data_IF_357075718827
#
_entry.id   IF_357075718827
#
_cell.length_a   1.000
_cell.length_b   1.000
_cell.length_c   1.000
_cell.angle_alpha   90.00
_cell.angle_beta   90.00
_cell.angle_gamma   90.00
#
_symmetry.space_group_name_H-M   'P 1'
#
loop_
_entity.id
_entity.type
_entity.pdbx_description
1 polymer ?
#
# COMPACT_ATOMS: atom_id res chain seq x y z
N UNK A 1 20.30 25.80 -5.41
CA UNK A 1 20.41 24.18 -5.34
C UNK A 1 19.19 23.83 -5.83
N UNK A 2 19.49 23.11 -6.53
CA UNK A 2 18.54 22.40 -7.50
C UNK A 2 17.79 21.72 -6.31
N UNK A 3 16.58 21.58 -6.63
CA UNK A 3 15.47 20.84 -6.14
C UNK A 3 15.60 19.22 -5.76
N UNK A 4 15.69 18.36 -5.32
CA UNK A 4 16.14 16.86 -5.16
C UNK A 4 15.00 16.37 -6.24
N UNK A 5 15.99 15.53 -7.48
CA UNK A 5 15.31 14.80 -8.62
C UNK A 5 14.02 13.56 -7.78
N UNK A 6 14.10 13.43 -6.23
CA UNK A 6 12.57 12.62 -6.02
C UNK A 6 11.47 13.59 -5.70
N UNK A 7 12.02 14.96 -5.34
CA UNK A 7 10.58 15.80 -5.45
C UNK A 7 9.30 15.82 -6.96
N UNK A 8 10.36 15.82 -7.86
CA UNK A 8 9.51 15.17 -9.17
C UNK A 8 9.33 14.06 -8.99
N UNK A 9 9.54 12.88 -8.95
CA UNK A 9 9.04 11.53 -9.17
C UNK A 9 9.74 10.45 -7.76
N UNK A 10 8.00 10.24 -7.06
CA UNK A 10 9.43 9.30 -5.97
C UNK A 10 9.38 8.06 -6.53
N UNK A 11 8.48 7.63 -7.43
CA UNK A 11 8.17 6.13 -8.07
C UNK A 11 8.36 6.79 -9.55
N UNK A 12 8.94 6.15 -10.40
CA UNK A 12 9.00 5.77 -12.12
C UNK A 12 9.24 4.67 -12.60
N UNK A 13 8.11 4.28 -13.27
CA UNK A 13 7.87 3.35 -14.12
C UNK A 13 8.12 3.76 -15.62
N UNK A 14 9.08 2.90 -16.80
CA UNK A 14 9.50 3.56 -18.08
C UNK A 14 9.79 2.32 -18.61
N UNK A 15 8.77 2.18 -19.67
CA UNK A 15 8.62 1.05 -20.44
C UNK A 15 8.52 -0.39 -19.86
N UNK A 16 7.79 -0.55 -18.54
CA UNK A 16 7.97 -1.43 -17.38
C UNK A 16 7.29 -2.75 -17.99
N UNK A 17 7.68 -3.96 -18.20
CA UNK A 17 7.48 -5.17 -18.27
C UNK A 17 7.70 -6.04 -17.39
N UNK A 18 6.96 -7.12 -16.61
CA UNK A 18 6.57 -7.77 -15.77
C UNK A 18 5.84 -9.30 -16.60
N UNK A 19 6.77 -10.60 -16.72
CA UNK A 19 6.58 -11.84 -17.29
C UNK A 19 6.65 -12.66 -15.65
N UNK A 20 5.47 -13.56 -15.81
CA UNK A 20 5.73 -14.42 -14.18
C UNK A 20 4.96 -15.68 -14.85
N UNK A 21 6.06 -16.99 -14.81
CA UNK A 21 5.50 -18.30 -15.02
C UNK A 21 5.30 -18.43 -16.57
N UNK A 22 5.87 -17.76 -17.43
CA UNK A 22 5.56 -17.45 -19.03
C UNK A 22 4.17 -16.38 -19.35
N UNK A 23 3.46 -15.78 -18.54
CA UNK A 23 2.54 -15.09 -18.53
C UNK A 23 2.79 -13.87 -18.40
N UNK A 24 2.71 -12.63 -19.52
CA UNK A 24 3.17 -11.36 -19.28
C UNK A 24 1.84 -10.89 -18.23
N UNK A 25 2.09 -10.51 -16.98
CA UNK A 25 0.97 -9.43 -16.04
C UNK A 25 0.61 -7.86 -16.92
N UNK A 26 1.88 -7.36 -17.42
CA UNK A 26 1.75 -6.15 -18.14
C UNK A 26 3.28 -5.51 -18.81
N UNK A 27 2.79 -4.99 -19.56
CA UNK A 27 3.76 -4.16 -20.79
C UNK A 27 3.69 -2.95 -21.26
N UNK A 28 4.96 -2.29 -21.36
CA UNK A 28 4.72 -1.02 -20.82
C UNK A 28 4.02 -0.01 -20.38
N UNK A 29 4.63 -0.48 -18.78
CA UNK A 29 3.64 0.71 -18.03
C UNK A 29 4.24 1.99 -17.73
N UNK A 30 4.13 2.91 -17.70
CA UNK A 30 4.96 4.49 -17.73
C UNK A 30 3.70 4.64 -16.90
N UNK A 31 4.38 5.58 -15.09
CA UNK A 31 3.89 5.60 -14.19
C UNK A 31 4.60 6.55 -13.59
N UNK A 32 4.17 7.70 -13.10
CA UNK A 32 4.48 8.53 -12.46
C UNK A 32 3.99 9.20 -11.30
N UNK A 33 4.74 8.84 -10.16
CA UNK A 33 4.09 9.16 -8.65
C UNK A 33 4.93 10.00 -8.19
N UNK A 34 5.12 11.05 -8.15
CA UNK A 34 5.25 12.35 -7.73
C UNK A 34 5.89 12.75 -6.19
N UNK A 35 6.76 13.90 -5.58
CA UNK A 35 6.48 13.70 -4.79
C UNK A 35 6.28 14.37 -3.93
N UNK A 36 5.64 13.62 -2.42
CA UNK A 36 4.65 14.52 -1.37
C UNK A 36 2.78 14.22 -1.99
N UNK A 37 2.78 13.04 -2.89
CA UNK A 37 1.08 13.27 -3.59
C UNK A 37 0.99 12.01 -2.55
N UNK A 38 -0.44 11.84 -2.63
CA UNK A 38 -1.38 10.55 -1.95
C UNK A 38 -1.77 10.36 -3.96
N UNK A 39 -1.24 8.66 -4.55
CA UNK A 39 -1.30 7.99 -5.50
C UNK A 39 -2.33 6.95 -5.01
N UNK A 40 -3.49 6.69 -5.74
CA UNK A 40 -4.03 5.38 -5.62
C UNK A 40 -3.66 4.26 -6.77
N UNK A 41 -3.39 3.43 -6.65
CA UNK A 41 -3.43 2.39 -7.92
C UNK A 41 -4.32 1.63 -7.58
N UNK A 42 -5.24 1.47 -8.28
CA UNK A 42 -6.73 1.41 -8.79
C UNK A 42 -6.41 0.06 -10.43
N UNK A 43 -8.16 -1.27 -10.54
CA UNK A 43 -8.09 -2.04 -11.33
C UNK A 43 -8.69 -3.51 -10.96
N UNK A 44 -9.28 -3.94 -11.78
CA UNK A 44 -9.66 -5.26 -11.18
C UNK A 44 -8.56 -6.27 -10.54
N UNK A 45 -9.44 -7.27 -9.84
CA UNK A 45 -8.76 -8.17 -9.36
C UNK A 45 -7.81 -8.83 -10.19
N UNK A 46 -6.52 -9.18 -9.72
CA UNK A 46 -5.67 -10.15 -10.63
C UNK A 46 -4.91 -9.56 -11.94
N UNK A 47 -5.12 -8.21 -12.05
CA UNK A 47 -4.15 -7.31 -13.24
C UNK A 47 -3.03 -7.12 -12.72
N UNK A 48 -2.56 -7.43 -11.59
CA UNK A 48 -0.99 -7.31 -11.02
C UNK A 48 -1.02 -5.64 -10.50
N UNK A 49 -1.77 -5.43 -9.62
CA UNK A 49 -1.73 -4.13 -9.08
C UNK A 49 -0.66 -4.72 -7.66
N UNK A 50 -0.75 -5.26 -6.98
CA UNK A 50 0.55 -5.72 -6.33
C UNK A 50 1.71 -6.07 -7.01
N UNK A 51 1.79 -6.79 -8.06
CA UNK A 51 3.27 -6.84 -8.79
C UNK A 51 3.73 -5.50 -9.24
N UNK A 52 2.98 -4.85 -9.43
CA UNK A 52 3.79 -3.57 -9.68
C UNK A 52 4.07 -2.72 -8.33
N UNK A 53 3.57 -3.12 -7.02
CA UNK A 53 3.75 -2.37 -5.81
C UNK A 53 5.15 -3.03 -5.42
N UNK A 54 5.11 -4.60 -5.69
CA UNK A 54 6.20 -5.70 -5.51
C UNK A 54 7.60 -4.94 -6.17
N UNK A 55 7.24 -4.56 -7.94
CA UNK A 55 8.39 -4.53 -8.37
C UNK A 55 8.84 -3.19 -8.39
N UNK A 56 8.23 -2.05 -7.52
CA UNK A 56 8.52 -0.55 -7.26
C UNK A 56 9.61 -1.02 -5.71
N UNK A 57 9.02 -2.00 -5.03
CA UNK A 57 10.11 -2.47 -4.17
C UNK A 57 11.42 -3.81 -4.54
N UNK A 58 10.96 -3.66 -5.78
CA UNK A 58 12.54 -4.61 -6.04
C UNK A 58 12.50 -5.48 -5.50
N UNK A 59 11.18 -6.48 -5.43
CA UNK A 59 10.69 -7.63 -4.54
C UNK A 59 10.61 -8.90 -5.88
N UNK A 60 9.89 -8.20 -7.00
CA UNK A 60 9.91 -8.57 -8.43
C UNK A 60 11.04 -8.28 -9.51
N UNK A 61 11.36 -8.76 -10.45
CA UNK A 61 12.52 -8.39 -11.54
C UNK A 61 11.25 -8.16 -12.70
N UNK A 62 11.97 -6.97 -13.45
CA UNK A 62 11.51 -6.54 -14.20
C UNK A 62 11.69 -7.54 -15.84
N UNK A 63 11.01 -7.59 -16.76
CA UNK A 63 11.24 -8.35 -18.11
C UNK A 63 11.54 -7.23 -19.12
N UNK A 64 11.45 -6.27 -18.82
CA UNK A 64 11.74 -5.26 -19.77
C UNK A 64 11.51 -3.81 -19.06
N UNK A 65 12.17 -2.31 -19.53
CA UNK A 65 11.74 -0.93 -19.28
C UNK A 65 12.49 -0.95 -17.64
N UNK A 66 12.71 -0.13 -16.88
CA UNK A 66 13.17 0.15 -15.80
C UNK A 66 11.91 0.74 -14.89
N UNK A 67 12.57 0.65 -13.17
CA UNK A 67 11.89 1.29 -12.75
C UNK A 67 12.70 2.10 -11.14
N UNK A 68 12.21 3.29 -10.99
CA UNK A 68 13.19 4.10 -9.60
C UNK A 68 12.47 4.57 -8.71
N UNK A 69 12.95 4.76 -7.58
CA UNK A 69 12.43 4.35 -6.42
C UNK A 69 13.16 5.75 -5.35
N UNK A 70 12.92 6.83 -5.34
CA UNK A 70 13.53 8.35 -5.15
C UNK A 70 14.74 8.36 -5.18
N UNK A 71 14.82 8.27 -6.61
CA UNK A 71 16.11 8.57 -7.85
C UNK A 71 16.86 7.25 -7.33
N UNK A 72 16.31 5.94 -7.16
CA UNK A 72 17.25 5.15 -7.17
C UNK A 72 16.99 3.90 -7.95
N UNK A 73 17.49 3.04 -8.12
CA UNK A 73 16.68 1.52 -8.63
C UNK A 73 16.16 1.09 -8.03
N UNK A 74 15.10 0.26 -8.46
CA UNK A 74 13.82 -0.45 -7.04
C UNK A 74 14.52 -1.44 -6.35
N UNK A 75 14.40 -1.59 -5.21
CA UNK A 75 14.64 -2.47 -3.83
C UNK A 75 16.41 -1.55 -3.13
N UNK A 76 16.59 -0.35 -3.81
CA UNK A 76 18.06 0.56 -3.52
C UNK A 76 17.52 1.51 -2.35
N UNK A 77 16.26 1.62 -2.19
CA UNK A 77 15.84 2.56 -1.56
C UNK A 77 15.81 2.33 -0.18
N UNK A 78 16.09 1.41 0.49
CA UNK A 78 15.73 0.65 1.90
C UNK A 78 15.46 1.56 3.06
N UNK A 79 15.60 2.06 4.17
CA UNK A 79 15.02 2.91 5.05
C UNK A 79 14.00 3.76 4.35
N UNK A 80 14.14 4.09 3.77
CA UNK A 80 13.43 5.57 3.20
C UNK A 80 12.06 4.69 2.75
N UNK A 81 12.08 3.70 2.35
CA UNK A 81 10.39 2.93 1.90
C UNK A 81 9.80 2.36 3.20
N UNK A 82 8.46 2.47 3.58
CA UNK A 82 7.28 2.50 4.38
C UNK A 82 6.87 0.85 3.89
N UNK A 83 6.65 -0.18 4.20
CA UNK A 83 5.85 -0.91 3.16
C UNK A 83 4.91 -1.47 4.36
N UNK A 84 3.59 -1.43 4.07
CA UNK A 84 2.64 -2.42 4.58
C UNK A 84 2.08 -3.58 3.17
N UNK A 85 2.38 -4.42 3.64
CA UNK A 85 1.75 -5.43 2.88
C UNK A 85 0.20 -5.43 2.77
N UNK A 86 -0.45 -6.03 1.81
CA UNK A 86 -1.90 -7.01 1.92
C UNK A 86 -1.65 -8.15 3.33
N UNK A 87 -2.51 -8.09 3.76
CA UNK A 87 -2.62 -8.95 5.38
C UNK A 87 -4.11 -9.00 5.32
N UNK A 88 -4.08 -10.23 5.92
CA UNK A 88 -5.86 -10.38 6.81
C UNK A 88 -5.46 -10.72 8.09
N UNK A 89 -6.63 -10.36 8.94
CA UNK A 89 -6.29 -9.89 10.43
C UNK A 89 -6.14 -11.18 11.03
N UNK A 90 -5.38 -10.21 12.18
CA UNK A 90 -4.81 -10.70 13.59
C UNK A 90 -5.21 -12.21 13.71
N UNK A 91 -5.27 -13.86 14.14
CA UNK A 91 -5.84 -14.68 15.05
C UNK A 91 -5.93 -13.91 16.73
N UNK A 92 -7.34 -13.43 16.58
CA UNK A 92 -7.79 -13.32 18.17
C UNK A 92 -7.06 -13.80 19.72
N UNK A 93 -6.47 -15.57 19.10
CA UNK A 93 -5.44 -16.00 20.13
C UNK A 93 -4.10 -15.19 20.54
N UNK A 94 -3.74 -14.52 19.54
CA UNK A 94 -2.34 -13.69 19.46
C UNK A 94 -2.32 -12.64 20.40
N UNK A 95 -0.95 -12.97 21.23
CA UNK A 95 -0.97 -12.00 22.42
C UNK A 95 0.45 -11.16 22.63
N UNK A 96 0.53 -10.90 21.13
CA UNK A 96 1.84 -9.91 21.07
C UNK A 96 1.36 -8.17 21.42
N UNK A 97 1.96 -7.34 22.14
CA UNK A 97 1.01 -6.44 22.31
C UNK A 97 1.39 -5.59 20.80
N UNK A 98 0.44 -4.66 20.65
CA UNK A 98 0.66 -3.69 19.26
C UNK A 98 2.05 -2.95 19.43
N UNK A 99 2.43 -2.22 20.46
CA UNK A 99 4.03 -1.62 20.13
C UNK A 99 4.79 -2.64 20.33
N UNK A 100 4.33 -4.14 20.36
CA UNK A 100 6.12 -4.63 19.60
C UNK A 100 6.16 -4.73 18.24
N UNK A 101 4.49 -4.67 17.68
CA UNK A 101 4.08 -5.03 16.26
C UNK A 101 5.25 -3.70 15.39
N UNK A 102 4.90 -2.84 16.49
CA UNK A 102 5.26 -1.35 15.93
C UNK A 102 6.91 -1.82 15.76
N UNK A 103 7.33 -1.84 16.95
CA UNK A 103 9.06 -1.67 17.39
C UNK A 103 9.79 -3.11 16.33
N UNK A 104 8.45 -4.01 16.09
CA UNK A 104 9.11 -4.90 14.50
C UNK A 104 9.82 -3.59 13.47
N UNK A 105 8.78 -2.76 13.27
CA UNK A 105 9.38 -2.02 12.04
C UNK A 105 11.13 -1.25 12.11
N UNK A 106 10.88 -1.24 13.39
CA UNK A 106 12.56 -0.73 13.69
C UNK A 106 14.11 -1.55 13.50
N UNK A 107 13.84 -3.26 14.08
CA UNK A 107 14.67 -3.65 14.40
C UNK A 107 14.60 -4.93 13.75
N UNK A 108 13.21 -5.19 13.12
CA UNK A 108 13.21 -6.89 12.31
C UNK A 108 14.39 -7.04 11.43
N UNK A 109 15.16 -7.01 11.33
CA UNK A 109 16.55 -7.38 10.73
C UNK A 109 17.54 -7.78 12.20
N UNK A 110 17.61 -7.19 13.00
CA UNK A 110 18.58 -7.56 14.45
C UNK A 110 17.94 -9.02 15.34
N UNK A 111 18.61 -9.23 15.20
CA UNK A 111 18.20 -10.85 16.76
C UNK A 111 19.02 -9.75 17.75
N UNK A 112 17.91 -10.21 18.82
CA UNK A 112 18.52 -9.75 20.19
C UNK A 112 17.75 -9.45 21.19
N UNK A 113 18.17 -10.24 22.25
CA UNK A 113 17.17 -10.29 23.48
C UNK A 113 17.33 -8.85 24.64
N UNK A 114 16.06 -7.91 24.80
CA UNK A 114 16.10 -6.96 24.93
C UNK A 114 16.09 -7.20 26.50
N UNK A 115 17.47 -6.41 27.05
CA UNK A 115 17.87 -6.75 28.28
C UNK A 115 17.01 -5.61 29.30
N UNK A 116 17.05 -5.33 30.33
CA UNK A 116 16.20 -5.08 31.27
C UNK A 116 16.88 -3.18 31.50
N UNK A 117 17.72 -3.42 31.74
CA UNK A 117 19.49 -2.42 31.80
C UNK A 117 19.39 -1.84 30.38
N UNK A 118 19.32 -1.99 29.37
CA UNK A 118 19.81 -1.78 28.29
C UNK A 118 19.83 -0.36 27.82
N UNK A 119 18.89 0.23 28.00
CA UNK A 119 18.83 1.85 27.79
C UNK A 119 19.47 2.85 28.40
N UNK A 120 19.96 3.18 29.54
CA UNK A 120 21.17 3.76 29.78
C UNK A 120 22.71 3.68 29.15
N UNK A 121 22.62 2.23 28.68
CA UNK A 121 23.90 2.00 28.07
C UNK A 121 23.88 1.77 26.81
N UNK A 122 22.91 2.27 25.89
CA UNK A 122 22.31 1.72 24.58
C UNK A 122 21.69 3.14 24.19
N UNK A 123 22.12 4.51 23.61
CA UNK A 123 21.22 5.65 23.26
C UNK A 123 20.80 5.24 21.92
N UNK A 124 20.99 4.14 20.93
CA UNK A 124 20.29 3.79 19.98
C UNK A 124 19.00 2.57 19.90
N UNK A 125 18.39 2.46 21.41
CA UNK A 125 17.62 1.56 22.05
C UNK A 125 16.98 2.52 22.49
N UNK A 126 17.22 3.61 22.88
CA UNK A 126 16.39 4.81 23.30
C UNK A 126 15.80 5.30 22.42
N UNK A 127 16.95 6.24 21.62
CA UNK A 127 15.94 6.61 20.09
C UNK A 127 15.14 5.62 19.64
N UNK A 128 15.29 4.09 18.87
CA UNK A 128 13.92 3.46 18.47
C UNK A 128 13.42 3.00 19.39
N UNK A 129 12.95 3.41 20.32
CA UNK A 129 11.90 3.61 21.36
C UNK A 129 11.07 4.68 21.31
N UNK A 130 12.20 5.91 21.39
CA UNK A 130 11.18 7.32 21.18
C UNK A 130 10.41 7.33 19.73
N UNK A 131 10.84 6.58 18.58
CA UNK A 131 10.41 6.58 17.19
C UNK A 131 9.21 5.34 17.27
N UNK A 132 9.15 4.77 17.88
CA UNK A 132 8.26 3.56 18.34
C UNK A 132 7.06 4.59 19.06
N UNK A 133 6.87 5.41 20.34
CA UNK A 133 6.14 6.23 20.48
C UNK A 133 5.50 7.06 19.62
N UNK A 134 6.42 7.75 18.98
CA UNK A 134 6.07 8.99 17.61
C UNK A 134 5.33 7.92 16.30
N UNK A 135 5.65 7.13 16.13
CA UNK A 135 4.94 6.31 14.84
C UNK A 135 3.39 6.17 15.94
N UNK A 136 3.53 5.72 17.26
CA UNK A 136 2.02 5.22 17.63
C UNK A 136 1.08 6.19 18.19
N UNK A 137 1.70 7.74 18.37
CA UNK A 137 1.21 8.72 18.48
C UNK A 137 0.48 9.51 17.73
N UNK A 138 1.23 9.52 16.00
CA UNK A 138 1.27 9.87 15.03
C UNK A 138 -0.26 9.16 13.91
N UNK A 139 -0.21 8.04 14.36
CA UNK A 139 -1.68 7.04 14.46
C UNK A 139 -2.68 7.07 14.84
N UNK A 140 -2.33 7.68 16.15
CA UNK A 140 -3.59 8.08 17.15
C UNK A 140 -3.82 6.76 18.08
N UNK A 141 -2.54 5.75 18.15
CA UNK A 141 -2.63 4.29 18.64
C UNK A 141 -2.48 4.50 20.15
N UNK A 142 -2.06 5.23 20.90
CA UNK A 142 -1.58 5.58 21.93
C UNK A 142 -2.68 4.42 23.13
N UNK A 143 -4.02 4.54 23.26
CA UNK A 143 -4.30 4.10 24.22
C UNK A 143 -5.02 3.02 23.92
N UNK A 144 -4.09 2.17 23.05
CA UNK A 144 -4.55 0.56 22.68
C UNK A 144 -3.46 -0.14 22.29
N UNK A 145 -2.28 0.69 21.91
CA UNK A 145 -1.20 0.29 21.24
C UNK A 145 -0.29 -0.78 22.68
N UNK A 146 -0.80 -0.94 24.16
CA UNK A 146 0.04 -1.83 25.18
C UNK A 146 -1.02 -3.59 24.97
N UNK A 147 -2.36 -3.07 24.23
CA UNK A 147 -2.80 -4.32 24.37
C UNK A 147 -2.44 -5.72 23.28
N UNK A 148 -3.41 -6.86 23.62
CA UNK A 148 -2.72 -7.65 22.66
C UNK A 148 -3.23 -7.33 21.36
N UNK A 149 -2.53 -7.44 20.07
CA UNK A 149 -3.44 -7.23 18.62
C UNK A 149 -4.41 -8.14 18.18
N UNK A 150 -4.44 -9.26 18.67
CA UNK A 150 -5.34 -9.78 18.66
C UNK A 150 -6.90 -9.63 19.18
N UNK A 151 -6.76 -8.47 20.58
CA UNK A 151 -8.01 -8.01 21.05
C UNK A 151 -8.52 -6.79 20.83
N UNK A 152 -8.20 -6.21 20.02
CA UNK A 152 -8.44 -5.02 19.44
C UNK A 152 -8.98 -5.19 18.05
N UNK A 153 -9.72 -3.59 17.83
CA UNK A 153 -10.35 -3.84 16.36
C UNK A 153 -9.47 -3.47 15.05
N UNK A 154 -10.43 -4.14 13.94
CA UNK A 154 -9.80 -4.03 12.56
C UNK A 154 -9.13 -3.22 12.53
N UNK A 155 -9.62 -1.96 12.89
CA UNK A 155 -9.23 -0.46 12.38
C UNK A 155 -8.13 -0.18 13.49
N UNK A 156 -7.49 -0.17 14.57
CA UNK A 156 -7.48 -0.18 15.35
C UNK A 156 -5.86 -0.93 15.23
N UNK A 157 -5.62 -2.50 14.59
CA UNK A 157 -4.82 -2.90 14.23
C UNK A 157 -4.39 -2.79 12.92
N UNK A 158 -4.87 -2.09 11.88
CA UNK A 158 -4.80 -1.55 11.11
C UNK A 158 -4.18 0.03 11.23
N UNK A 159 -4.34 0.61 12.36
CA UNK A 159 -3.60 1.72 12.70
C UNK A 159 -2.27 1.30 13.14
N UNK A 160 -1.81 0.48 13.69
CA UNK A 160 -0.79 -0.20 14.44
C UNK A 160 0.40 -0.43 13.34
N UNK A 161 0.07 -1.43 12.21
CA UNK A 161 0.18 -1.30 10.84
C UNK A 161 0.65 -0.56 10.53
N UNK A 162 0.15 0.64 10.20
CA UNK A 162 0.91 1.88 9.66
C UNK A 162 1.60 2.47 10.38
N UNK A 163 1.74 2.65 11.36
CA UNK A 163 2.39 3.34 12.14
C UNK A 163 3.83 2.23 12.16
N UNK A 164 3.92 0.80 12.41
CA UNK A 164 5.20 -0.01 12.06
C UNK A 164 5.76 0.17 10.91
N UNK A 165 4.93 0.48 9.29
CA UNK A 165 5.73 0.78 7.80
C UNK A 165 6.46 2.76 8.54
N UNK A 166 5.93 3.47 9.39
CA UNK A 166 6.25 4.37 9.35
C UNK A 166 7.09 4.61 10.81
N UNK A 167 7.68 3.72 10.95
CA UNK A 167 8.77 3.89 12.61
C UNK A 167 9.82 4.07 11.91
N UNK A 168 10.56 4.30 10.87
CA UNK A 168 11.40 4.39 9.96
C UNK A 168 11.52 6.04 9.67
N UNK A 169 10.30 6.80 9.78
CA UNK A 169 10.57 8.11 8.90
C UNK A 169 10.28 8.10 7.68
N UNK A 170 9.97 6.99 6.69
CA UNK A 170 10.06 7.49 5.46
C UNK A 170 9.60 8.21 4.26
N UNK A 171 10.29 8.49 3.19
CA UNK A 171 9.66 9.04 2.51
C UNK A 171 8.65 9.02 1.52
N UNK A 172 8.68 7.65 1.27
CA UNK A 172 7.80 6.62 0.70
C UNK A 172 6.87 5.84 1.42
N UNK A 173 5.62 5.59 1.35
CA UNK A 173 4.91 5.03 2.43
C UNK A 173 4.19 3.90 1.40
N UNK A 174 4.37 2.55 1.02
CA UNK A 174 3.61 1.71 0.04
C UNK A 174 2.76 1.28 0.58
N UNK A 175 1.25 1.04 0.77
CA UNK A 175 0.17 0.23 1.38
C UNK A 175 -0.53 -0.68 0.13
N UNK A 176 -0.49 -1.73 0.65
CA UNK A 176 -0.95 -2.57 0.03
C UNK A 176 -2.30 -3.31 0.40
N UNK A 177 -3.34 -2.66 -0.56
CA UNK A 177 -5.00 -3.14 0.08
C UNK A 177 -4.91 -2.87 1.82
N UNK A 178 -4.94 -1.57 2.34
CA UNK A 178 -5.24 -1.27 4.28
C UNK A 178 -5.80 -1.17 4.41
N UNK A 179 -7.10 -1.14 3.77
CA UNK A 179 -8.62 -0.54 3.95
C UNK A 179 -9.53 -1.70 3.87
N UNK A 180 -9.08 -2.81 3.52
CA UNK A 180 -9.98 -4.04 2.86
C UNK A 180 -10.56 -5.16 4.40
N UNK A 181 -11.63 -5.67 4.45
CA UNK A 181 -11.76 -6.08 5.26
C UNK A 181 -12.15 -4.80 6.71
N UNK A 182 -12.02 -3.91 6.93
CA UNK A 182 -12.53 -2.66 7.39
C UNK A 182 -14.18 -2.51 7.37
N UNK A 183 -14.95 -2.20 8.37
CA UNK A 183 -16.05 -1.56 8.41
C UNK A 183 -16.01 -0.16 7.62
N UNK A 184 -17.14 0.57 7.24
CA UNK A 184 -16.88 1.90 6.77
C UNK A 184 -16.66 2.80 7.67
N UNK A 185 -16.63 3.23 8.82
CA UNK A 185 -16.43 4.02 9.70
C UNK A 185 -15.10 3.62 9.90
N UNK A 186 -14.70 2.22 9.51
CA UNK A 186 -12.81 2.32 10.12
C UNK A 186 -12.08 3.11 8.99
N UNK A 187 -12.62 2.17 7.50
CA UNK A 187 -12.22 3.03 6.35
C UNK A 187 -11.90 4.64 5.82
N UNK A 188 -13.12 5.28 6.64
CA UNK A 188 -13.38 6.07 6.44
C UNK A 188 -12.20 7.07 7.56
N UNK A 189 -12.10 6.34 8.81
CA UNK A 189 -10.64 6.63 9.71
C UNK A 189 -9.43 6.26 9.38
N UNK A 190 -9.29 5.55 8.97
CA UNK A 190 -7.99 5.08 8.54
C UNK A 190 -7.58 5.62 6.95
N UNK A 191 -8.58 6.61 5.78
CA UNK A 191 -8.15 6.76 4.70
C UNK A 191 -8.01 8.37 5.09
N UNK A 192 -8.93 8.87 6.34
CA UNK A 192 -8.46 10.21 6.16
C UNK A 192 -6.90 10.14 7.50
N UNK A 193 -6.36 9.62 7.81
CA UNK A 193 -5.54 9.26 8.70
C UNK A 193 -3.80 9.54 8.03
N UNK A 194 -3.81 8.46 6.69
CA UNK A 194 -3.25 8.00 5.47
C UNK A 194 -2.84 9.73 5.02
N UNK A 195 -3.99 10.19 4.53
CA UNK A 195 -4.16 11.31 3.82
C UNK A 195 -3.29 12.95 4.87
N UNK A 196 -3.62 12.34 5.76
CA UNK A 196 -2.97 13.65 6.88
C UNK A 196 -1.75 13.13 6.97
N UNK A 197 -1.26 11.66 7.04
CA UNK A 197 0.73 11.90 6.83
C UNK A 197 0.96 12.19 5.58
N UNK A 198 0.26 11.95 4.43
CA UNK A 198 0.89 12.46 3.11
C UNK A 198 0.86 14.23 3.36
N UNK A 199 -0.54 14.83 4.00
CA UNK A 199 -0.39 16.51 4.07
C UNK A 199 0.74 16.82 4.77
N UNK A 200 1.23 16.52 6.24
CA UNK A 200 1.45 17.21 7.55
C UNK A 200 2.88 17.22 7.41
N UNK A 201 3.20 15.46 7.17
CA UNK A 201 4.52 15.19 7.29
C UNK A 201 5.15 14.66 5.77
N UNK A 202 4.64 15.31 4.35
CA UNK A 202 4.99 15.35 3.61
C UNK A 202 5.80 13.83 2.66
N UNK A 203 5.02 13.07 3.58
CA UNK A 203 5.23 11.44 3.03
C UNK A 203 4.28 11.43 1.51
N UNK A 204 5.19 10.81 0.29
CA UNK A 204 4.67 10.42 -0.57
C UNK A 204 3.85 8.75 0.00
N UNK A 205 2.24 9.00 -0.92
CA UNK A 205 1.83 7.95 -0.73
C UNK A 205 1.43 6.87 -1.60
N UNK A 206 1.70 5.41 -2.29
CA UNK A 206 1.06 5.02 -3.23
C UNK A 206 0.29 3.49 -2.50
N UNK A 207 -0.84 4.02 -2.59
CA UNK A 207 -2.27 2.60 -1.93
C UNK A 207 -2.63 2.00 -3.08
N UNK A 208 -2.96 0.69 -3.14
CA UNK A 208 -3.27 0.16 -3.61
C UNK A 208 -4.54 -0.60 -2.93
N UNK A 209 -5.88 -0.42 -3.94
CA UNK A 209 -7.53 0.21 -3.53
C UNK A 209 -8.09 -0.81 -4.75
N UNK A 210 -8.94 -1.30 -3.92
CA UNK A 210 -10.18 -1.89 -4.73
C UNK A 210 -11.35 -1.12 -4.84
N UNK A 211 -11.35 -0.44 -3.86
CA UNK A 211 -12.78 0.53 -4.02
C UNK A 211 -11.82 1.90 -3.47
N UNK A 212 -12.19 3.10 -4.63
CA UNK A 212 -11.91 4.34 -4.38
C UNK A 212 -12.53 5.21 -3.58
N UNK A 213 -13.61 4.61 -3.29
CA UNK A 213 -14.24 6.09 -2.89
C UNK A 213 -14.29 6.28 -1.36
N UNK A 214 -13.59 5.62 -0.56
CA UNK A 214 -12.66 5.65 0.91
C UNK A 214 -11.94 6.97 0.73
N UNK A 215 -11.16 6.82 -0.33
CA UNK A 215 -9.67 7.80 -0.44
C UNK A 215 -10.18 8.91 -1.60
N UNK A 216 -11.20 9.01 -2.46
CA UNK A 216 -11.03 9.52 -3.15
C UNK A 216 -11.06 10.77 -2.93
N UNK A 217 -11.87 11.37 -1.87
CA UNK A 217 -11.43 12.72 -1.56
C UNK A 217 -10.10 13.30 -1.29
N UNK A 218 -9.06 12.43 -1.13
CA UNK A 218 -7.75 13.35 -0.68
C UNK A 218 -6.76 12.33 -1.68
N UNK A 219 -7.07 12.18 -2.90
CA UNK A 219 -5.87 11.68 -4.21
C UNK A 219 -5.79 12.92 -4.91
N UNK A 220 -4.23 12.97 -5.10
CA UNK A 220 -3.57 14.02 -5.98
C UNK A 220 -3.96 12.94 -7.35
N UNK A 221 -3.75 11.63 -7.37
CA UNK A 221 -3.12 11.40 -8.54
C UNK A 221 -3.86 9.80 -8.67
N UNK A 222 -4.46 8.68 -9.28
CA UNK A 222 -4.93 7.20 -9.86
C UNK A 222 -3.77 7.33 -10.94
N UNK A 223 -3.36 5.69 -10.63
CA UNK A 223 -2.68 5.19 -11.63
C UNK A 223 -3.41 3.66 -11.84
N UNK A 224 -4.50 3.62 -12.97
CA UNK A 224 -5.38 2.59 -13.29
C UNK A 224 -4.66 1.51 -14.20
N UNK A 225 -4.44 0.40 -13.92
CA UNK A 225 -4.44 -0.89 -14.33
C UNK A 225 -5.48 -1.59 -14.88
N UNK A 226 -4.93 -1.83 -16.29
CA UNK A 226 -6.32 -3.19 -16.55
C UNK A 226 -5.55 -3.29 -18.08
N UNK A 227 -6.16 -4.30 -18.74
CA UNK A 227 -5.90 -4.94 -19.83
C UNK A 227 -3.94 -5.44 -20.16
N UNK A 228 -3.37 -5.44 -19.30
CA UNK A 228 -2.30 -5.26 -19.52
C UNK A 228 -1.22 -4.53 -19.60
N UNK A 229 -1.86 -3.15 -19.02
CA UNK A 229 -1.17 -1.74 -19.59
C UNK A 229 -1.76 -0.66 -18.07
N UNK A 230 -1.68 0.52 -18.20
CA UNK A 230 -1.90 1.72 -16.98
C UNK A 230 -2.22 2.81 -17.62
N UNK A 231 -2.81 3.98 -17.01
CA UNK A 231 -3.40 5.00 -16.94
C UNK A 231 -2.54 5.72 -16.01
N UNK A 232 -2.20 7.01 -16.13
CA UNK A 232 -1.87 7.73 -14.70
C UNK A 232 -2.23 8.74 -15.27
N UNK A 233 -2.82 9.84 -13.55
CA UNK A 233 -3.20 11.33 -13.93
C UNK A 233 -4.44 11.45 -12.96
N UNK A 234 -4.83 12.95 -12.87
CA UNK A 234 -5.65 13.20 -11.90
C UNK A 234 -7.02 12.39 -11.76
N UNK A 235 -7.68 12.12 -10.73
CA UNK A 235 -8.96 11.29 -10.37
C UNK A 235 -9.98 11.32 -11.41
N UNK A 236 -10.05 12.79 -11.51
CA UNK A 236 -11.49 12.72 -12.38
C UNK A 236 -11.36 13.09 -14.11
N UNK A 237 -9.80 12.55 -14.35
CA UNK A 237 -9.17 12.45 -15.81
C UNK A 237 -9.42 10.89 -16.00
N UNK A 238 -8.72 10.30 -15.02
CA UNK A 238 -8.52 8.36 -15.26
C UNK A 238 -10.25 8.14 -14.81
N UNK A 239 -10.71 8.34 -13.40
CA UNK A 239 -12.07 7.33 -13.36
C UNK A 239 -13.28 7.96 -14.65
N UNK A 240 -12.98 7.95 -15.60
CA UNK A 240 -14.02 8.39 -16.74
C UNK A 240 -14.92 7.33 -17.46
N UNK A 241 -15.57 7.10 -17.68
CA UNK A 241 -16.26 6.30 -18.80
C UNK A 241 -15.24 5.74 -20.19
N UNK A 242 -15.00 7.50 -21.19
CA UNK A 242 -14.17 7.07 -22.08
C UNK A 242 -12.89 6.71 -21.84
N UNK A 243 -11.87 7.15 -20.70
CA UNK A 243 -10.35 6.60 -20.66
C UNK A 243 -10.82 4.84 -20.15
N UNK A 244 -12.14 4.93 -19.24
CA UNK A 244 -11.76 3.29 -18.98
C UNK A 244 -12.11 2.42 -19.76
N UNK A 245 -13.39 2.74 -20.88
CA UNK A 245 -13.85 2.24 -22.20
C UNK A 245 -12.40 1.64 -22.89
N UNK A 246 -11.39 3.17 -23.11
CA UNK A 246 -10.14 2.65 -23.85
C UNK A 246 -9.31 2.08 -23.44
N UNK A 247 -9.19 1.99 -22.09
CA UNK A 247 -8.46 1.09 -21.19
C UNK A 247 -8.93 -0.53 -21.15
N UNK A 248 -9.71 -0.43 -20.96
CA UNK A 248 -10.60 -1.78 -21.40
C UNK A 248 -10.81 -2.49 -22.61
N UNK A 249 -11.05 -1.54 -23.59
CA UNK A 249 -11.39 -2.05 -24.79
C UNK A 249 -12.96 -2.83 -25.15
N UNK A 250 -13.73 -2.50 -23.68
CA UNK A 250 -15.04 -2.79 -23.92
C UNK A 250 -15.29 -1.44 -23.41
N UNK A 251 -17.23 -1.26 -23.69
CA UNK A 251 -17.64 -0.33 -23.11
C UNK A 251 -17.52 -0.85 -21.10
N UNK A 252 -17.39 1.03 -20.89
CA UNK A 252 -17.45 0.85 -18.93
C UNK A 252 -17.65 1.89 -18.89
N UNK A 253 -18.95 1.66 -17.96
CA UNK A 253 -19.67 2.96 -17.76
C UNK A 253 -19.35 3.61 -16.09
N UNK A 254 -19.05 5.28 -15.75
CA UNK A 254 -18.55 5.83 -14.49
C UNK A 254 -20.04 6.35 -14.31
N UNK A 255 -20.72 5.91 -12.96
CA UNK A 255 -21.64 6.79 -12.89
C UNK A 255 -21.40 7.33 -11.25
N UNK A 256 -21.81 8.19 -11.09
CA UNK A 256 -21.79 9.11 -9.72
C UNK A 256 -23.36 8.75 -9.16
N UNK A 257 -23.32 8.23 -8.10
CA UNK A 257 -24.50 8.07 -7.37
C UNK A 257 -24.65 9.55 -6.40
N UNK A 258 -25.80 9.66 -6.05
CA UNK A 258 -25.96 11.07 -5.09
C UNK A 258 -25.31 11.60 -4.40
N UNK A 259 -24.87 10.72 -3.67
CA UNK A 259 -24.43 10.81 -2.26
C UNK A 259 -22.34 10.88 -3.00
N UNK A 260 -22.13 10.98 -4.05
CA UNK A 260 -20.92 11.45 -4.61
C UNK A 260 -20.19 10.34 -5.07
N UNK A 261 -20.36 9.03 -4.48
CA UNK A 261 -19.73 8.12 -4.72
C UNK A 261 -19.75 7.54 -6.18
N UNK A 262 -18.76 6.83 -6.66
CA UNK A 262 -18.39 6.55 -8.07
C UNK A 262 -18.46 4.69 -7.95
N UNK A 263 -19.63 4.34 -9.21
CA UNK A 263 -19.24 3.28 -9.30
C UNK A 263 -19.00 2.78 -10.73
N UNK A 264 -18.23 2.08 -11.26
CA UNK A 264 -17.81 1.43 -12.30
C UNK A 264 -18.25 0.45 -12.83
N UNK A 265 -19.22 0.73 -13.81
CA UNK A 265 -20.48 -0.64 -14.60
C UNK A 265 -19.61 -1.26 -15.70
N UNK A 266 -19.74 -2.58 -16.33
CA UNK A 266 -19.26 -2.92 -17.08
C UNK A 266 -17.44 -3.89 -17.21
N UNK A 267 -17.15 -3.63 -15.75
CA UNK A 267 -15.90 -4.38 -15.73
C UNK A 267 -16.32 -5.81 -15.83
N UNK A 268 -15.46 -6.40 -17.03
CA UNK A 268 -14.99 -7.71 -17.04
C UNK A 268 -14.91 -8.67 -15.84
N UNK A 269 -15.77 -9.02 -15.20
CA UNK A 269 -15.47 -10.41 -14.32
C UNK A 269 -14.10 -11.04 -14.34
N UNK A 270 -13.39 -11.24 -13.83
CA UNK A 270 -12.08 -11.78 -13.48
C UNK A 270 -13.05 -13.47 -13.80
N UNK A 271 -11.86 -14.44 -14.21
CA UNK A 271 -13.00 -15.71 -14.45
C UNK A 271 -12.35 -16.45 -13.29
N UNK A 272 -13.91 -17.18 -12.50
CA UNK A 272 -13.81 -17.55 -11.19
C UNK A 272 -12.54 -18.60 -11.62
N UNK A 273 -12.24 -18.44 -10.32
CA UNK A 273 -11.33 -19.33 -10.14
C UNK A 273 -11.52 -20.48 -9.26
N UNK A 274 -12.56 -21.31 -10.08
CA UNK A 274 -13.07 -22.21 -9.22
C UNK A 274 -11.57 -23.24 -8.42
N UNK A 275 -10.99 -23.37 -7.42
CA UNK A 275 -10.65 -24.08 -6.66
C UNK A 275 -11.53 -25.54 -6.35
N UNK A 276 -11.22 -26.55 -7.50
CA UNK A 276 -11.61 -27.72 -7.40
C UNK A 276 -10.41 -27.93 -6.83
N UNK A 277 -10.53 -28.17 -5.33
CA UNK A 277 -9.41 -28.83 -4.79
C UNK A 277 -9.88 -29.92 -3.67
N UNK A 278 -11.07 -30.47 -4.36
CA UNK A 278 -11.60 -31.33 -2.84
C UNK A 278 -12.61 -32.60 -4.06
N UNK A 279 -12.03 -33.29 -5.18
CA UNK A 279 -12.26 -34.50 -5.73
C UNK A 279 -11.54 -35.32 -6.03
N UNK A 280 -10.75 -35.85 -5.29
CA UNK A 280 -9.67 -37.41 -5.40
C UNK A 280 -9.60 -37.77 -3.98
N UNK A 281 -10.53 -37.99 -3.09
CA UNK A 281 -10.24 -38.62 -2.03
C UNK A 281 -11.50 -39.86 -1.27
N UNK A 282 -11.94 -40.17 -2.73
CA UNK A 282 -13.38 -41.06 -2.13
C UNK A 282 -13.33 -42.02 -3.21
N UNK A 283 -12.13 -43.08 -2.98
CA UNK A 283 -12.21 -44.49 -4.05
C UNK A 283 -11.10 -45.14 -3.47
N UNK A 284 -10.66 -45.43 -2.34
CA UNK A 284 -10.41 -47.06 -2.36
C UNK A 284 -10.38 -47.22 -0.84
#
# INVERSE_FOLDING_TARGET
MGEPAWLEAAVRFEHAAVRMAGRTIWSDVNLTVAGGQFTAVLGPNGVGKSTLVKAALGLVGLSAGSVTVLGRPAGQAGREVGYLPQRRSFDAGLRVRGVDIVGLGCDGERWGVPLPWGDRLFPARRAARDRVREAIDLVGATAFASRPIGQISGGEQQRLLIAQALVRQPRLLVLDEPLDSLDLPSQASVAALIARICAEHKVTVMLVAHDVNPILPYLDCVAYIAAGTAVCGPPESVIRSETLTALYRTPIEVLRASDGRLVVVGEPEPPARHADRHAEAAVR
#
